data_IF_796268873221
#
_entry.id   IF_796268873221
#
_cell.length_a   1.000
_cell.length_b   1.000
_cell.length_c   1.000
_cell.angle_alpha   90.00
_cell.angle_beta   90.00
_cell.angle_gamma   90.00
#
_symmetry.space_group_name_H-M   'P 1'
#
loop_
_entity.id
_entity.type
_entity.pdbx_description
1 polymer ?
#
# COMPACT_ATOMS: atom_id res chain seq x y z
N UNK A 1 -21.25 19.14 21.58
CA UNK A 1 -22.48 18.35 20.33
C UNK A 1 -21.56 17.30 19.48
N UNK A 2 -21.60 16.16 20.15
CA UNK A 2 -20.62 14.69 19.25
C UNK A 2 -20.83 14.51 18.40
N UNK A 3 -20.44 14.77 17.09
CA UNK A 3 -20.59 14.55 16.19
C UNK A 3 -20.72 13.23 15.72
N UNK A 4 -21.94 12.14 15.62
CA UNK A 4 -21.41 10.55 15.45
C UNK A 4 -20.96 10.36 13.93
N UNK A 5 -20.05 9.49 14.31
CA UNK A 5 -19.31 8.99 13.10
C UNK A 5 -20.53 8.28 12.32
N UNK A 6 -20.63 8.28 10.81
CA UNK A 6 -21.66 8.15 9.82
C UNK A 6 -21.62 6.13 9.74
N UNK A 7 -20.66 5.45 10.37
CA UNK A 7 -20.29 4.04 10.18
C UNK A 7 -21.72 3.79 11.31
N UNK A 8 -21.95 2.55 11.17
CA UNK A 8 -22.77 1.73 11.89
C UNK A 8 -21.82 0.69 12.53
N UNK A 9 -22.15 0.51 13.85
CA UNK A 9 -21.35 0.02 14.52
C UNK A 9 -21.52 -1.65 14.69
N UNK A 10 -22.14 -1.63 13.73
CA UNK A 10 -22.40 -3.22 12.93
C UNK A 10 -21.35 -3.56 11.52
N UNK A 11 -20.71 -2.47 11.22
CA UNK A 11 -19.59 -3.17 9.89
C UNK A 11 -18.28 -3.27 10.73
N UNK A 12 -17.47 -3.61 9.62
CA UNK A 12 -15.69 -3.66 9.66
C UNK A 12 -15.18 -2.65 9.28
N UNK A 13 -14.52 -1.45 10.07
CA UNK A 13 -13.91 -0.32 9.29
C UNK A 13 -12.46 -0.48 9.25
N UNK A 14 -11.63 -0.20 8.29
CA UNK A 14 -10.00 -0.61 8.23
C UNK A 14 -9.48 0.94 7.90
N UNK A 15 -8.69 1.38 8.92
CA UNK A 15 -7.92 2.61 8.00
C UNK A 15 -6.35 2.12 8.11
N UNK A 16 -6.55 2.05 6.25
CA UNK A 16 -5.16 1.53 6.24
C UNK A 16 -4.49 2.94 5.29
N UNK A 17 -3.18 2.78 6.02
CA UNK A 17 -2.20 3.55 5.39
C UNK A 17 -1.12 3.24 4.78
N UNK A 18 -0.88 3.93 3.09
CA UNK A 18 0.01 3.55 2.11
C UNK A 18 1.14 4.53 2.36
N UNK A 19 2.36 4.28 2.71
CA UNK A 19 3.41 4.25 2.98
C UNK A 19 4.39 3.93 1.49
N UNK A 20 5.80 4.40 1.08
CA UNK A 20 6.60 4.07 0.34
C UNK A 20 7.92 3.81 0.80
N UNK A 21 9.13 4.66 0.38
CA UNK A 21 10.41 4.77 1.33
C UNK A 21 10.25 5.78 2.53
N UNK A 22 11.18 5.33 2.94
CA UNK A 22 11.06 5.74 4.62
C UNK A 22 12.40 6.07 5.17
N UNK A 23 13.35 7.45 4.46
CA UNK A 23 14.62 7.43 4.02
C UNK A 23 14.83 9.11 4.54
N UNK A 24 16.39 9.32 4.89
CA UNK A 24 16.64 10.82 4.53
C UNK A 24 17.29 11.25 3.57
N UNK A 25 17.73 10.13 3.22
CA UNK A 25 18.67 10.23 1.68
C UNK A 25 17.60 9.31 0.39
N UNK A 26 17.48 10.07 -0.34
CA UNK A 26 16.58 9.72 -1.59
C UNK A 26 17.52 9.07 -2.68
N UNK A 27 18.32 8.81 -2.41
CA UNK A 27 19.41 8.02 -3.02
C UNK A 27 19.25 6.16 -2.36
N UNK A 28 18.55 6.34 -1.43
CA UNK A 28 18.60 4.90 -0.52
C UNK A 28 17.03 3.83 -1.14
N UNK A 29 16.12 5.67 -1.75
CA UNK A 29 14.77 5.16 -2.47
C UNK A 29 15.10 4.01 -3.25
N UNK A 30 13.86 3.34 -3.43
CA UNK A 30 13.65 2.43 -4.10
C UNK A 30 13.59 2.44 -5.47
N UNK A 31 12.26 3.18 -5.86
CA UNK A 31 12.04 3.96 -7.23
C UNK A 31 12.39 5.15 -7.11
N UNK A 32 13.76 5.94 -8.11
CA UNK A 32 13.92 7.02 -7.89
C UNK A 32 13.33 7.84 -9.48
N UNK A 33 12.54 7.57 -9.81
CA UNK A 33 11.71 8.83 -10.65
C UNK A 33 11.14 9.92 -10.30
N UNK A 34 11.26 10.45 -10.85
CA UNK A 34 9.73 12.23 -10.22
C UNK A 34 8.42 11.79 -9.43
N UNK A 35 7.64 11.05 -9.80
CA UNK A 35 6.53 10.40 -9.46
C UNK A 35 6.86 9.74 -7.93
N UNK A 36 7.99 9.20 -7.87
CA UNK A 36 7.88 8.33 -6.51
C UNK A 36 8.78 9.63 -5.55
N UNK A 37 9.26 10.36 -5.97
CA UNK A 37 10.19 11.33 -4.61
C UNK A 37 8.75 12.21 -3.64
N UNK A 38 7.31 12.37 -4.28
CA UNK A 38 6.27 12.92 -2.96
C UNK A 38 6.18 11.55 -2.62
N UNK A 39 6.60 10.34 -2.24
CA UNK A 39 6.31 9.42 -1.23
C UNK A 39 6.96 9.07 -0.65
N UNK A 40 8.59 9.54 -0.86
CA UNK A 40 10.12 9.31 0.10
C UNK A 40 9.72 10.30 1.29
N UNK A 41 9.55 9.72 2.57
CA UNK A 41 9.21 10.63 3.63
C UNK A 41 10.74 10.40 4.87
N UNK A 42 10.47 11.38 5.42
CA UNK A 42 12.09 11.75 6.67
C UNK A 42 11.76 10.44 7.41
N UNK A 43 12.93 9.96 7.62
CA UNK A 43 12.36 9.23 9.09
C UNK A 43 12.08 10.13 10.51
N UNK A 44 12.38 11.06 10.75
CA UNK A 44 11.10 12.17 11.40
C UNK A 44 9.87 11.80 11.47
N UNK A 45 9.52 12.40 10.42
CA UNK A 45 8.32 12.65 9.60
C UNK A 45 7.60 11.29 9.98
N UNK A 46 8.25 10.51 9.58
CA UNK A 46 7.61 8.81 9.95
C UNK A 46 7.23 8.70 11.44
N UNK A 47 8.23 8.57 12.12
CA UNK A 47 8.26 8.75 13.86
C UNK A 47 7.19 9.40 14.44
N UNK A 48 6.71 10.81 13.76
CA UNK A 48 6.09 11.43 14.19
C UNK A 48 4.67 10.91 13.74
N UNK A 49 4.22 10.32 12.02
CA UNK A 49 3.45 9.88 12.25
C UNK A 49 2.65 8.41 13.10
N UNK A 50 3.84 7.81 13.30
CA UNK A 50 3.52 6.46 14.17
C UNK A 50 2.93 7.24 15.64
N UNK A 51 3.82 8.40 16.46
CA UNK A 51 2.97 8.76 17.48
C UNK A 51 1.73 9.15 17.35
N UNK A 52 1.65 9.91 16.23
CA UNK A 52 0.47 10.62 16.33
C UNK A 52 -0.96 9.19 15.88
N UNK A 53 -0.48 8.07 15.49
CA UNK A 53 -1.44 7.06 15.32
C UNK A 53 -1.21 6.26 16.55
N UNK A 54 -0.41 6.22 17.61
CA UNK A 54 -0.82 5.44 19.21
C UNK A 54 -1.28 6.60 20.02
N UNK A 55 -1.60 7.67 19.48
CA UNK A 55 -2.55 8.63 20.15
C UNK A 55 -4.23 7.60 19.98
N UNK A 56 -4.66 7.00 18.96
CA UNK A 56 -5.75 6.38 18.75
C UNK A 56 -5.95 5.35 18.64
N UNK A 57 -5.20 4.37 18.19
CA UNK A 57 -5.44 3.06 18.81
C UNK A 57 -3.74 2.25 19.28
N UNK A 58 -3.83 1.30 20.38
CA UNK A 58 -2.30 0.52 20.79
C UNK A 58 -1.76 -0.45 19.92
N UNK A 59 -2.21 -1.15 19.15
CA UNK A 59 -1.51 -1.35 17.76
C UNK A 59 -2.23 -1.76 16.39
N UNK A 60 -1.72 -1.51 15.35
CA UNK A 60 -2.06 -1.64 13.85
C UNK A 60 -2.00 -3.42 14.14
N UNK A 61 -3.38 -3.33 12.96
CA UNK A 61 -3.54 -5.09 13.06
C UNK A 61 -3.00 -5.45 11.53
N UNK A 62 -2.67 -6.97 11.47
CA UNK A 62 -2.25 -7.48 10.28
C UNK A 62 -3.78 -7.85 9.35
N UNK A 63 -3.83 -7.68 8.31
CA UNK A 63 -5.10 -7.72 7.55
C UNK A 63 -5.69 -9.60 7.55
N UNK A 64 -5.06 -10.65 7.79
CA UNK A 64 -4.65 -11.79 7.81
C UNK A 64 -5.24 -12.39 9.26
N UNK A 65 -5.30 -11.60 10.15
CA UNK A 65 -5.88 -11.36 11.78
C UNK A 65 -7.07 -10.87 11.62
N UNK A 66 -7.79 -10.47 10.82
CA UNK A 66 -8.82 -9.84 11.14
C UNK A 66 -10.00 -10.57 11.04
N UNK A 67 -11.00 -10.58 11.71
CA UNK A 67 -12.50 -11.30 11.30
C UNK A 67 -13.26 -10.40 10.57
N UNK A 68 -13.79 -10.40 9.56
CA UNK A 68 -14.53 -9.19 8.42
C UNK A 68 -16.18 -9.70 8.99
N UNK A 69 -16.52 -10.85 9.51
CA UNK A 69 -17.73 -11.40 9.63
C UNK A 69 -18.59 -10.48 11.02
N UNK A 70 -17.42 -9.94 12.29
CA UNK A 70 -17.21 -9.31 12.88
C UNK A 70 -17.38 -7.72 13.02
N UNK A 71 -17.95 -7.07 13.32
CA UNK A 71 -17.77 -5.50 14.07
C UNK A 71 -16.40 -5.21 14.28
N UNK A 72 -15.57 -4.04 13.86
CA UNK A 72 -14.00 -3.84 14.09
C UNK A 72 -13.92 -2.95 13.30
N UNK A 73 -12.82 -1.99 14.97
CA UNK A 73 -11.82 -0.70 13.76
C UNK A 73 -10.70 -1.44 13.87
N UNK A 74 -9.97 -1.06 12.68
CA UNK A 74 -9.13 -1.63 12.72
C UNK A 74 -7.98 -0.13 12.12
N UNK A 75 -6.74 -0.34 12.17
CA UNK A 75 -5.66 0.19 12.08
C UNK A 75 -4.76 -0.41 10.89
N UNK A 76 -3.92 -0.11 9.62
CA UNK A 76 -3.64 -1.16 8.84
C UNK A 76 -2.28 -0.13 8.39
N UNK A 77 -0.95 -0.69 8.30
CA UNK A 77 0.36 -0.01 7.89
C UNK A 77 0.69 -0.93 6.42
N UNK A 78 0.91 0.03 5.92
CA UNK A 78 1.11 -0.95 4.66
C UNK A 78 3.11 0.02 3.61
N UNK A 79 3.25 -0.83 3.10
CA UNK A 79 4.56 -0.16 2.49
C UNK A 79 4.72 -0.78 1.17
N UNK A 80 4.92 -0.05 0.07
CA UNK A 80 4.69 -0.93 -1.45
C UNK A 80 6.12 -0.93 -1.56
N UNK A 81 6.31 -1.05 -2.58
CA UNK A 81 7.77 -1.15 -3.57
C UNK A 81 8.83 -2.23 -3.13
N UNK A 82 8.92 -2.26 -1.92
CA UNK A 82 9.94 -2.73 -1.43
C UNK A 82 11.60 -2.49 -1.21
N UNK A 83 11.47 -1.00 -1.31
CA UNK A 83 12.96 -0.54 -1.18
C UNK A 83 13.64 -0.26 -0.09
N UNK A 84 15.18 -0.58 0.01
CA UNK A 84 15.90 -1.03 0.95
C UNK A 84 15.60 -0.27 2.49
N UNK A 85 14.61 0.84 2.40
CA UNK A 85 13.98 1.79 3.63
C UNK A 85 13.30 0.91 4.57
N UNK A 86 12.57 -0.30 4.14
CA UNK A 86 11.58 -1.05 4.58
C UNK A 86 12.27 -2.27 5.69
N UNK A 87 13.94 -1.97 5.65
CA UNK A 87 14.53 -2.65 6.91
C UNK A 87 14.28 -1.60 7.46
N UNK A 88 14.66 -0.24 7.86
CA UNK A 88 14.69 0.56 9.01
C UNK A 88 13.33 0.91 9.44
N UNK A 89 12.25 0.94 8.78
CA UNK A 89 10.87 0.90 8.80
C UNK A 89 10.85 -0.64 9.80
N UNK A 90 10.60 -1.67 9.34
CA UNK A 90 10.25 -3.04 10.36
C UNK A 90 10.76 -3.14 11.77
N UNK A 91 12.04 -2.84 11.40
CA UNK A 91 12.86 -2.27 12.81
C UNK A 91 12.24 -1.59 14.25
N UNK A 92 11.69 -0.22 13.24
CA UNK A 92 10.82 0.77 13.70
C UNK A 92 9.88 0.41 14.14
N UNK A 93 8.84 -0.67 13.61
CA UNK A 93 7.56 -1.07 14.31
C UNK A 93 7.80 -1.90 15.10
N UNK A 94 8.93 -2.71 15.03
CA UNK A 94 9.13 -3.68 16.18
C UNK A 94 9.85 -3.56 17.38
N UNK A 95 9.91 -2.12 17.60
CA UNK A 95 10.86 -1.30 18.83
C UNK A 95 9.55 -0.79 18.92
N UNK A 96 8.01 -0.74 18.66
CA UNK A 96 6.67 -0.63 19.12
C UNK A 96 6.33 -1.49 19.21
N UNK A 97 6.19 -2.84 19.19
CA UNK A 97 5.72 -4.29 19.31
C UNK A 97 4.27 -3.96 17.91
N UNK A 98 4.88 -3.10 16.82
CA UNK A 98 3.86 -2.80 15.95
C UNK A 98 4.18 -4.15 14.64
N UNK A 99 3.18 -4.28 14.31
CA UNK A 99 3.32 -5.29 13.01
C UNK A 99 2.90 -4.47 11.56
N UNK A 100 3.14 -4.60 10.36
CA UNK A 100 2.98 -3.81 8.84
C UNK A 100 2.99 -5.05 8.10
N UNK A 101 2.39 -4.56 6.85
CA UNK A 101 2.27 -5.17 5.35
C UNK A 101 3.18 -4.70 4.60
N UNK A 102 4.25 -5.47 4.03
CA UNK A 102 5.31 -5.48 2.82
C UNK A 102 5.30 -5.59 1.48
N UNK A 103 4.75 -4.41 0.51
CA UNK A 103 4.76 -5.16 -0.89
C UNK A 103 5.42 -4.63 -1.72
N UNK A 104 6.00 -6.10 -2.02
CA UNK A 104 7.38 -6.20 -3.10
C UNK A 104 7.18 -6.33 -4.12
N UNK A 105 7.86 -5.68 -5.11
CA UNK A 105 8.09 -5.66 -6.60
C UNK A 105 9.16 -6.86 -6.51
N UNK A 106 8.97 -8.01 -7.40
CA UNK A 106 9.35 -9.01 -7.20
C UNK A 106 10.01 -8.96 -8.12
N UNK A 107 10.54 -8.35 -9.44
CA UNK A 107 10.86 -8.43 -10.38
C UNK A 107 12.57 -7.83 -9.61
N UNK A 108 12.01 -7.05 -8.90
CA UNK A 108 13.47 -5.81 -8.42
C UNK A 108 13.98 -6.41 -6.99
N UNK A 109 14.17 -7.76 -6.75
CA UNK A 109 14.57 -8.03 -5.20
C UNK A 109 15.99 -8.48 -5.74
N UNK A 110 16.79 -7.83 -5.14
CA UNK A 110 17.90 -7.60 -4.67
C UNK A 110 18.99 -6.61 -5.79
N UNK A 111 18.08 -5.68 -6.71
CA UNK A 111 18.64 -4.84 -7.25
C UNK A 111 19.23 -3.43 -5.89
N UNK A 112 19.89 -2.59 -6.59
CA UNK A 112 20.93 -1.92 -5.78
C UNK A 112 20.39 -1.43 -4.42
N UNK A 113 18.67 -0.99 -4.82
CA UNK A 113 18.43 0.09 -4.03
C UNK A 113 16.70 -0.69 -3.54
N UNK A 114 16.80 -1.62 -3.65
CA UNK A 114 15.37 -2.89 -3.18
C UNK A 114 16.62 -4.03 -2.26
N UNK A 115 14.87 -4.15 -1.42
CA UNK A 115 15.72 -5.58 -1.00
C UNK A 115 15.89 -6.46 -1.47
N UNK A 116 16.86 -7.23 -1.37
CA UNK A 116 17.07 -8.87 -1.22
C UNK A 116 16.45 -10.42 -0.57
N UNK A 117 16.67 -10.97 -1.05
CA UNK A 117 15.76 -12.45 -0.43
C UNK A 117 15.99 -12.50 0.92
N UNK A 118 17.55 -12.03 1.72
CA UNK A 118 17.50 -11.88 3.06
C UNK A 118 16.59 -11.06 3.52
N UNK A 119 16.73 -9.72 3.50
CA UNK A 119 15.86 -8.91 3.91
C UNK A 119 14.60 -8.81 4.12
N UNK A 120 13.71 -9.65 2.84
CA UNK A 120 13.08 -9.92 3.10
C UNK A 120 11.87 -10.86 3.44
N UNK A 121 13.25 -12.02 3.92
CA UNK A 121 13.24 -13.28 4.97
C UNK A 121 13.15 -12.55 6.62
N UNK A 122 14.01 -11.48 6.88
CA UNK A 122 14.05 -10.69 7.76
C UNK A 122 12.58 -9.95 8.06
N UNK A 123 11.98 -9.16 7.13
CA UNK A 123 10.75 -8.97 7.76
C UNK A 123 9.67 -9.72 8.40
N UNK A 124 9.78 -10.86 7.57
CA UNK A 124 8.58 -12.12 7.78
C UNK A 124 9.24 -12.60 9.36
N UNK A 125 10.05 -12.72 9.66
CA UNK A 125 10.77 -13.33 10.34
C UNK A 125 10.00 -12.45 11.73
N UNK A 126 10.09 -10.87 11.87
CA UNK A 126 9.66 -9.65 12.72
C UNK A 126 8.53 -10.13 12.74
N UNK A 127 7.53 -10.93 11.72
CA UNK A 127 6.45 -11.09 12.24
C UNK A 127 5.32 -10.16 11.12
N UNK A 128 6.08 -9.29 10.16
CA UNK A 128 5.40 -8.58 9.35
C UNK A 128 4.92 -9.59 8.39
N UNK A 129 3.22 -9.03 7.31
CA UNK A 129 3.16 -9.66 6.38
C UNK A 129 4.40 -9.42 4.91
N UNK A 130 4.44 -10.39 4.37
CA UNK A 130 4.85 -9.91 3.18
C UNK A 130 3.66 -10.36 1.84
N UNK A 131 3.93 -9.52 1.32
CA UNK A 131 2.70 -9.68 -0.08
C UNK A 131 3.58 -9.18 -1.46
N UNK A 132 2.30 -9.08 -2.53
CA UNK A 132 2.81 -8.83 -3.93
C UNK A 132 2.86 -7.57 -4.21
N UNK A 133 3.82 -6.92 -4.81
CA UNK A 133 3.50 -5.70 -5.63
C UNK A 133 3.40 -5.84 -7.22
N UNK A 134 2.94 -6.69 -7.90
CA UNK A 134 2.98 -7.43 -9.11
C UNK A 134 4.58 -7.80 -8.95
N UNK A 135 4.50 -8.53 -10.11
CA UNK A 135 6.53 -8.76 -10.90
C UNK A 135 7.01 -7.54 -11.39
N UNK A 136 6.45 -7.00 -12.37
CA UNK A 136 7.43 -5.93 -12.63
C UNK A 136 7.34 -4.41 -12.83
N UNK A 137 5.74 -4.27 -11.91
CA UNK A 137 5.30 -3.25 -11.81
C UNK A 137 5.01 -1.91 -13.35
N UNK A 138 4.24 -2.63 -13.67
CA UNK A 138 3.85 -1.58 -14.71
C UNK A 138 3.20 -0.47 -14.72
N UNK A 139 3.88 0.73 -15.39
CA UNK A 139 2.96 2.16 -15.07
C UNK A 139 1.66 2.45 -14.95
N UNK A 140 1.14 1.82 -15.64
CA UNK A 140 -0.13 1.62 -15.85
C UNK A 140 -0.88 -0.03 -15.59
N UNK A 141 -1.02 -0.30 -14.36
CA UNK A 141 -1.42 -1.72 -14.33
C UNK A 141 -2.55 -2.00 -14.99
N UNK A 142 -3.59 -1.34 -14.82
CA UNK A 142 -5.05 -1.31 -14.77
C UNK A 142 -5.53 -1.37 -16.53
N UNK A 143 -3.94 -0.86 -17.22
CA UNK A 143 -3.88 -0.57 -19.08
C UNK A 143 -3.45 -2.06 -19.45
N UNK A 144 -3.09 -3.14 -18.34
CA UNK A 144 -2.43 -4.80 -19.05
C UNK A 144 -3.92 -5.31 -19.47
N UNK A 145 -3.86 -6.03 -20.39
CA UNK A 145 -5.08 -7.08 -20.34
C UNK A 145 -5.07 -8.27 -18.93
N UNK A 146 -6.26 -8.37 -19.05
CA UNK A 146 -6.92 -9.66 -18.16
C UNK A 146 -5.42 -10.90 -17.77
N UNK A 147 -5.35 -11.22 -18.39
CA UNK A 147 -4.01 -12.19 -18.91
C UNK A 147 -2.21 -11.92 -18.31
N UNK A 148 -2.24 -10.81 -18.84
CA UNK A 148 -0.79 -9.93 -18.40
C UNK A 148 -1.51 -9.76 -16.80
N UNK A 149 -2.04 -9.04 -16.34
CA UNK A 149 -2.19 -8.86 -15.28
C UNK A 149 -2.55 -9.87 -14.22
N UNK A 150 -2.78 -11.18 -14.42
CA UNK A 150 -3.06 -12.36 -14.06
C UNK A 150 -1.60 -13.14 -13.83
N UNK A 151 -0.72 -13.04 -15.02
CA UNK A 151 0.70 -13.37 -14.77
C UNK A 151 1.59 -12.45 -14.05
N UNK A 152 1.60 -11.28 -13.71
CA UNK A 152 2.08 -10.21 -12.86
C UNK A 152 1.74 -10.77 -11.40
N UNK A 153 0.84 -11.22 -11.00
CA UNK A 153 0.08 -11.33 -9.69
C UNK A 153 0.87 -12.99 -9.65
N UNK A 154 0.76 -13.74 -10.68
CA UNK A 154 1.19 -14.99 -10.31
C UNK A 154 2.62 -15.31 -10.17
N UNK A 155 3.51 -14.91 -10.80
CA UNK A 155 4.43 -14.85 -11.17
C UNK A 155 5.27 -13.77 -9.93
N UNK A 156 4.80 -13.16 -9.31
CA UNK A 156 5.12 -12.43 -8.18
C UNK A 156 4.91 -13.03 -6.67
N UNK A 157 3.45 -14.28 -6.48
CA UNK A 157 3.23 -14.50 -5.50
C UNK A 157 4.15 -15.82 -5.45
N UNK A 158 4.10 -16.61 -6.60
CA UNK A 158 5.43 -18.18 -6.89
C UNK A 158 6.07 -17.78 -6.33
N UNK A 159 7.11 -16.58 -6.86
CA UNK A 159 8.36 -16.15 -6.17
C UNK A 159 8.44 -15.60 -4.78
N UNK A 160 7.51 -15.01 -3.99
CA UNK A 160 7.51 -15.10 -2.71
C UNK A 160 7.07 -15.89 -2.14
N UNK A 161 6.21 -17.22 -2.37
CA UNK A 161 6.13 -18.33 -1.62
C UNK A 161 7.42 -18.63 -2.12
N UNK A 162 8.19 -19.07 -3.07
CA UNK A 162 9.12 -19.83 -2.61
C UNK A 162 10.54 -19.60 -1.76
N UNK A 163 9.93 -18.05 -2.18
CA UNK A 163 11.34 -17.45 -1.38
C UNK A 163 10.99 -17.75 0.41
N UNK A 164 9.30 -17.47 0.82
CA UNK A 164 9.02 -17.97 2.49
C UNK A 164 8.98 -18.79 2.77
N UNK A 165 8.57 -19.84 1.86
CA UNK A 165 7.90 -21.23 2.11
C UNK A 165 6.88 -21.27 2.82
N UNK A 166 5.38 -19.98 2.23
CA UNK A 166 4.38 -20.28 2.39
C UNK A 166 3.33 -19.55 1.71
N UNK A 167 2.09 -19.61 1.29
CA UNK A 167 1.20 -19.09 0.68
C UNK A 167 1.45 -17.58 0.34
N UNK A 168 1.57 -16.78 -0.73
CA UNK A 168 1.51 -15.75 -0.81
C UNK A 168 -0.49 -15.06 -1.01
N UNK A 169 -0.88 -14.59 -0.26
CA UNK A 169 -2.12 -14.41 -0.54
C UNK A 169 -2.86 -13.09 -0.76
N UNK A 170 -1.83 -12.01 -0.21
CA UNK A 170 -2.20 -10.58 0.22
C UNK A 170 -1.15 -9.96 -1.13
N UNK A 171 -1.61 -8.99 -2.20
CA UNK A 171 -0.77 -7.99 -2.86
C UNK A 171 -1.66 -6.12 -2.70
N UNK A 172 -0.75 -5.26 -3.17
CA UNK A 172 -1.33 -4.49 -3.45
C UNK A 172 -1.06 -3.84 -5.38
N UNK A 173 -2.23 -3.07 -5.66
CA UNK A 173 -2.30 -2.55 -6.72
C UNK A 173 -1.09 -1.65 -7.21
N UNK A 174 -0.18 -2.28 -7.87
CA UNK A 174 0.73 -1.15 -8.96
C UNK A 174 0.06 0.51 -8.85
N UNK A 175 0.83 1.52 -8.53
CA UNK A 175 0.05 2.84 -8.47
C UNK A 175 -1.29 3.13 -8.35
N UNK A 176 -1.71 2.14 -7.74
CA UNK A 176 -3.51 1.62 -7.09
C UNK A 176 -4.68 1.45 -7.91
N UNK A 177 -4.39 1.85 -9.00
CA UNK A 177 -5.64 2.46 -10.17
C UNK A 177 -6.39 1.03 -10.26
N UNK A 178 -7.70 0.96 -9.66
CA UNK A 178 -8.78 -0.47 -9.74
C UNK A 178 -9.47 -0.40 -11.67
N UNK A 179 -9.68 -1.16 -11.79
CA UNK A 179 -10.93 -1.49 -12.73
C UNK A 179 -11.29 -2.90 -12.65
N UNK A 180 -12.27 -3.14 -12.65
CA UNK A 180 -13.14 -4.74 -12.94
C UNK A 180 -12.23 -5.62 -12.98
N UNK A 181 -11.73 -5.53 -14.68
CA UNK A 181 -10.20 -6.57 -15.06
C UNK A 181 -9.08 -6.68 -13.67
N UNK A 182 -8.83 -5.85 -13.20
CA UNK A 182 -7.81 -5.62 -11.91
C UNK A 182 -8.26 -6.36 -10.74
N UNK A 183 -9.55 -6.84 -10.50
CA UNK A 183 -10.27 -6.74 -9.54
C UNK A 183 -10.53 -8.35 -9.83
N UNK A 184 -10.64 -8.82 -11.10
CA UNK A 184 -11.45 -10.46 -11.59
C UNK A 184 -9.29 -10.75 -11.63
N UNK A 185 -8.47 -10.27 -11.99
CA UNK A 185 -7.51 -10.80 -12.38
C UNK A 185 -6.82 -11.21 -10.90
N UNK A 186 -6.87 -10.03 -9.97
CA UNK A 186 -6.25 -10.55 -8.69
C UNK A 186 -6.77 -11.75 -7.72
N UNK A 187 -8.64 -11.78 -7.61
CA UNK A 187 -9.29 -13.08 -7.38
C UNK A 187 -8.48 -14.31 -8.37
N UNK A 188 -8.47 -14.09 -9.85
CA UNK A 188 -8.29 -15.49 -10.74
C UNK A 188 -6.96 -16.29 -10.36
N UNK A 189 -5.79 -15.12 -9.72
CA UNK A 189 -4.71 -15.37 -8.95
C UNK A 189 -4.49 -16.12 -7.95
N UNK A 190 -5.72 -15.95 -6.84
CA UNK A 190 -5.59 -16.68 -6.02
C UNK A 190 -5.76 -15.71 -4.81
N UNK A 191 -5.51 -14.20 -4.95
CA UNK A 191 -5.38 -13.70 -3.74
C UNK A 191 -6.64 -13.61 -3.11
N UNK A 192 -6.49 -13.46 -1.96
CA UNK A 192 -7.50 -13.01 -0.60
C UNK A 192 -7.72 -11.65 -0.36
N UNK A 193 -7.01 -10.63 -0.01
CA UNK A 193 -6.75 -9.75 0.34
C UNK A 193 -5.86 -8.73 -0.90
N UNK A 194 -6.41 -8.27 -1.23
CA UNK A 194 -6.31 -6.72 -2.35
C UNK A 194 -6.43 -5.43 -1.80
N UNK A 195 -4.89 -4.66 -1.61
CA UNK A 195 -5.10 -3.39 -1.02
C UNK A 195 -4.98 -2.69 -2.83
N UNK A 196 -5.98 -1.08 -2.20
CA UNK A 196 -5.73 -0.16 -3.57
C UNK A 196 -5.24 1.27 -3.16
N UNK A 197 -5.45 2.02 -4.06
CA UNK A 197 -5.32 3.31 -3.56
C UNK A 197 -6.47 4.32 -3.66
N UNK A 198 -7.63 3.48 -3.46
CA UNK A 198 -9.17 4.13 -2.91
C UNK A 198 -9.03 4.26 -1.92
N UNK A 199 -9.23 5.64 -1.18
CA UNK A 199 -9.67 6.06 0.43
C UNK A 199 -10.33 5.15 0.59
N UNK A 200 -10.66 4.36 0.77
CA UNK A 200 -12.40 3.16 2.05
C UNK A 200 -11.86 3.36 3.26
N UNK A 201 -12.92 3.20 3.64
CA UNK A 201 -13.17 2.39 5.30
C UNK A 201 -13.47 1.20 5.35
N UNK A 202 -14.05 0.57 4.02
CA UNK A 202 -15.01 -0.31 4.36
C UNK A 202 -14.66 -1.65 3.42
N UNK A 203 -14.16 -2.30 3.82
CA UNK A 203 -13.78 -3.17 2.80
C UNK A 203 -14.50 -4.38 2.30
N UNK A 204 -14.54 -4.38 0.79
CA UNK A 204 -15.49 -5.04 0.15
C UNK A 204 -15.01 -6.45 -0.34
N UNK A 205 -16.06 -7.31 -0.65
CA UNK A 205 -15.73 -8.51 -1.15
C UNK A 205 -15.94 -8.36 -2.59
N UNK A 206 -15.09 -9.22 -3.10
CA UNK A 206 -15.27 -8.84 -4.85
C UNK A 206 -14.73 -10.29 -5.46
N UNK A 207 -15.11 -11.13 -5.58
CA UNK A 207 -14.99 -12.40 -6.37
C UNK A 207 -13.99 -13.47 -5.16
N UNK A 208 -14.26 -12.98 -4.42
CA UNK A 208 -13.51 -13.82 -3.69
C UNK A 208 -12.60 -13.11 -2.65
N UNK A 209 -12.02 -12.22 -3.42
CA UNK A 209 -10.57 -11.56 -2.86
C UNK A 209 -11.71 -10.41 -1.70
N UNK A 210 -10.90 -9.98 -0.54
CA UNK A 210 -10.95 -8.95 0.18
C UNK A 210 -10.35 -7.47 -0.09
N UNK A 211 -11.48 -6.63 -0.90
CA UNK A 211 -10.54 -5.64 -1.48
C UNK A 211 -10.37 -4.06 -0.31
N UNK A 212 -9.66 -3.89 0.13
CA UNK A 212 -9.33 -2.68 0.80
C UNK A 212 -8.88 -1.42 0.35
N UNK A 213 -9.59 -0.15 0.64
CA UNK A 213 -8.87 0.84 0.46
C UNK A 213 -8.10 1.31 1.24
N UNK A 214 -6.73 2.66 0.68
CA UNK A 214 -6.02 3.05 1.51
C UNK A 214 -4.97 4.88 1.25
N UNK A 215 -5.57 5.51 2.19
CA UNK A 215 -4.94 6.37 2.49
C UNK A 215 -3.30 6.94 2.05
N UNK A 216 -3.18 6.70 0.87
CA UNK A 216 -1.59 7.76 0.46
C UNK A 216 -1.01 8.13 1.07
N UNK A 217 0.16 7.99 2.22
CA UNK A 217 1.05 9.05 2.73
C UNK A 217 1.92 10.17 1.81
N UNK A 218 2.16 11.06 1.77
CA UNK A 218 3.10 11.74 1.14
C UNK A 218 3.63 12.78 1.77
N UNK A 219 4.96 12.94 1.63
CA UNK A 219 5.69 14.14 1.57
C UNK A 219 4.89 15.52 2.40
N UNK A 220 5.32 16.14 3.38
CA UNK A 220 4.54 17.20 4.18
C UNK A 220 2.97 16.81 4.58
N UNK A 221 2.94 15.11 4.68
CA UNK A 221 1.68 15.06 5.88
C UNK A 221 1.80 15.32 7.00
N UNK A 222 0.79 16.18 7.10
CA UNK A 222 1.20 16.48 9.00
C UNK A 222 0.41 15.22 9.94
N UNK A 223 1.31 15.16 10.65
CA UNK A 223 0.70 14.04 12.28
C UNK A 223 -0.48 14.32 12.31
N UNK A 224 -0.96 15.48 12.49
CA UNK A 224 -2.45 15.85 12.86
C UNK A 224 -3.38 15.03 12.01
N UNK A 225 -2.97 14.89 10.37
CA UNK A 225 -3.84 14.60 9.51
C UNK A 225 -4.00 13.24 9.64
N UNK A 226 -2.30 12.70 10.06
CA UNK A 226 -2.61 10.97 10.36
C UNK A 226 -3.53 10.65 11.39
N UNK A 227 -3.31 11.27 12.59
CA UNK A 227 -4.07 11.10 13.97
C UNK A 227 -5.67 11.18 13.59
N UNK A 228 -6.06 12.25 12.91
CA UNK A 228 -7.17 12.33 12.78
C UNK A 228 -8.33 11.47 11.58
N UNK A 229 -7.15 10.72 10.64
CA UNK A 229 -7.52 9.56 9.48
C UNK A 229 -7.44 8.46 10.31
N UNK A 230 -6.62 8.33 11.68
CA UNK A 230 -6.21 7.17 12.07
C UNK A 230 -7.59 6.93 13.66
N UNK A 231 -8.55 8.57 13.71
CA UNK A 231 -9.24 8.41 14.35
C UNK A 231 -10.51 8.25 13.30
N UNK A 232 -10.82 7.77 12.20
CA UNK A 232 -11.65 7.79 11.26
C UNK A 232 -12.26 8.68 10.69
N UNK A 233 -11.70 10.16 11.07
CA UNK A 233 -11.86 11.38 10.61
C UNK A 233 -11.10 11.68 9.48
N UNK A 234 -12.28 12.57 8.44
CA UNK A 234 -11.66 13.35 7.43
C UNK A 234 -11.75 12.62 6.20
N UNK A 235 -11.95 11.38 6.18
CA UNK A 235 -11.54 10.31 5.17
C UNK A 235 -12.50 10.68 3.56
N UNK A 236 -14.01 11.23 3.94
CA UNK A 236 -14.75 11.91 3.16
C UNK A 236 -14.40 12.87 2.09
N UNK A 237 -13.29 13.88 2.59
CA UNK A 237 -12.12 14.62 2.17
C UNK A 237 -11.44 13.50 1.12
N UNK A 238 -10.24 12.92 1.40
CA UNK A 238 -10.18 12.12 0.75
C UNK A 238 -10.78 11.24 -0.20
N UNK A 239 -12.04 10.84 -0.27
CA UNK A 239 -12.27 10.08 -1.19
C UNK A 239 -13.14 10.93 -2.29
N UNK A 240 -13.43 12.38 -1.96
CA UNK A 240 -13.89 13.55 -2.85
C UNK A 240 -12.49 13.71 -3.90
N UNK A 241 -11.46 14.14 -2.79
CA UNK A 241 -10.04 14.50 -4.14
C UNK A 241 -9.85 12.85 -4.92
N UNK A 242 -9.94 11.96 -4.29
CA UNK A 242 -9.61 10.86 -5.24
C UNK A 242 -10.80 10.65 -6.20
N UNK A 243 -12.10 10.73 -6.15
CA UNK A 243 -13.17 11.03 -6.74
C UNK A 243 -12.64 11.67 -8.04
N UNK A 244 -12.62 13.05 -7.62
CA UNK A 244 -12.49 13.74 -8.86
C UNK A 244 -10.78 13.73 -9.42
N UNK A 245 -10.04 13.09 -9.15
CA UNK A 245 -9.03 12.75 -10.20
C UNK A 245 -9.22 11.96 -10.58
N UNK A 246 -10.07 10.64 -10.76
CA UNK A 246 -10.42 9.78 -11.09
C UNK A 246 -11.66 10.10 -11.88
N UNK A 247 -12.11 11.45 -12.41
CA UNK A 247 -13.17 11.42 -13.11
C UNK A 247 -11.69 12.45 -14.50
N UNK A 248 -10.89 13.21 -13.95
CA UNK A 248 -10.27 13.94 -14.84
C UNK A 248 -9.14 12.71 -15.46
N UNK A 249 -9.16 11.70 -15.05
CA UNK A 249 -8.12 10.51 -15.91
C UNK A 249 -9.01 9.55 -16.87
N UNK A 250 -10.08 9.42 -16.37
CA UNK A 250 -11.28 9.13 -17.33
C UNK A 250 -11.68 9.49 -18.54
N UNK A 251 -11.92 10.80 -18.12
CA UNK A 251 -11.95 11.56 -18.98
C UNK A 251 -11.32 12.05 -20.47
N UNK A 252 -9.88 12.72 -19.47
CA UNK A 252 -8.73 12.48 -20.30
C UNK A 252 -7.67 11.77 -20.15
N UNK A 253 -7.94 10.76 -20.86
CA UNK A 253 -6.84 9.60 -20.77
C UNK A 253 -5.22 9.39 -21.40
N UNK A 254 -5.52 10.57 -22.39
CA UNK A 254 -4.30 11.06 -23.02
C UNK A 254 -3.64 11.75 -22.44
N UNK A 255 -3.90 12.66 -21.50
CA UNK A 255 -2.82 13.58 -20.95
C UNK A 255 -2.52 12.90 -19.13
N UNK A 256 -3.04 11.98 -19.02
CA UNK A 256 -2.93 10.96 -18.01
C UNK A 256 -2.20 9.53 -18.29
N UNK A 257 -2.40 9.44 -19.40
CA UNK A 257 -1.30 8.82 -19.74
C UNK A 257 0.52 9.53 -19.95
N UNK A 258 0.11 10.50 -20.60
CA UNK A 258 1.81 11.91 -21.05
C UNK A 258 2.04 12.28 -19.29
N UNK A 259 0.77 12.44 -18.71
CA UNK A 259 1.11 12.49 -17.24
C UNK A 259 2.06 11.65 -16.09
N UNK A 260 2.02 10.40 -16.53
CA UNK A 260 2.35 9.23 -16.30
C UNK A 260 3.51 9.03 -16.78
N UNK A 261 4.06 9.00 -18.32
CA UNK A 261 5.25 8.71 -18.91
C UNK A 261 6.26 9.71 -18.35
N UNK A 262 5.82 11.10 -17.98
CA UNK A 262 6.84 11.95 -17.38
C UNK A 262 7.47 11.42 -16.53
N UNK A 263 6.14 11.39 -15.32
CA UNK A 263 6.67 11.33 -13.97
C UNK A 263 7.65 9.63 -13.82
N UNK A 264 7.04 8.95 -14.24
CA UNK A 264 8.03 7.65 -14.37
C UNK A 264 9.14 7.23 -15.06
N UNK A 265 9.37 8.72 -15.77
CA UNK A 265 11.16 8.53 -16.51
C UNK A 265 12.01 8.63 -15.02
N UNK A 266 13.11 7.74 -15.41
CA UNK A 266 14.40 8.07 -14.18
C UNK A 266 14.74 9.57 -14.56
N UNK A 267 14.65 10.02 -13.05
CA UNK A 267 15.46 11.05 -12.95
C UNK A 267 17.08 10.97 -13.93
N UNK A 268 17.27 11.97 -14.95
CA UNK A 268 18.75 12.08 -15.24
C UNK A 268 19.32 12.49 -13.73
N UNK A 269 20.87 11.71 -14.00
CA UNK A 269 21.86 11.87 -12.94
C UNK A 269 22.11 13.22 -13.26
N UNK A 270 22.25 14.57 -11.91
CA UNK A 270 23.08 15.45 -12.20
C UNK A 270 24.51 15.36 -11.93
#
# INVERSE_FOLDING_TARGET
MSRHAPWSVSETVAAAFAYHDVTDDPRESGFQWRGAAPYTIGRVAFRSHLEAMATAYRRPALVTAIDFAAPGRHLLLTFDDGGKSALAVGDELSRRGWLGHFFIVTGRIGDATFLDAAGIRYLRRCGHVIGSHSHTHPNIFREQTLAQMIAEWRTSCDRLTDLLGEPCTVASVPGGDISPAVLESAAAAGLKYLYTSEPSLVPRLVHGCRVLGRYHVKLGTAPERIAALARLEGWRTAVMVRRLKGLLRDHLPGLYRSYVRYTTREALPG
#
